data_IF_728142485773
#
_entry.id   IF_728142485773
#
_cell.length_a   1.000
_cell.length_b   1.000
_cell.length_c   1.000
_cell.angle_alpha   90.00
_cell.angle_beta   90.00
_cell.angle_gamma   90.00
#
_symmetry.space_group_name_H-M   'P 1'
#
loop_
_entity.id
_entity.type
_entity.pdbx_description
1 polymer ?
#
# COMPACT_ATOMS: atom_id res chain seq x y z
N UNK A 1 -45.01 61.63 -8.02
CA UNK A 1 -43.75 62.14 -8.15
C UNK A 1 -43.19 60.90 -8.13
N UNK A 2 -42.37 60.41 -9.35
CA UNK A 2 -42.25 58.82 -8.47
C UNK A 2 -40.21 59.15 -9.26
N UNK A 3 -39.83 58.57 -8.05
CA UNK A 3 -38.10 58.97 -8.39
C UNK A 3 -37.55 58.18 -8.53
N UNK A 4 -36.96 57.94 -9.59
CA UNK A 4 -35.96 56.95 -10.27
C UNK A 4 -34.87 56.83 -9.44
N UNK A 5 -34.33 56.11 -8.76
CA UNK A 5 -33.17 55.58 -8.43
C UNK A 5 -32.23 55.00 -9.92
N UNK A 6 -31.59 55.77 -9.70
CA UNK A 6 -29.73 55.62 -10.96
C UNK A 6 -29.31 54.61 -10.28
N UNK A 7 -29.27 53.49 -10.42
CA UNK A 7 -29.04 51.82 -9.76
C UNK A 7 -27.42 52.06 -10.80
N UNK A 8 -26.04 52.29 -9.76
CA UNK A 8 -24.96 52.42 -10.31
C UNK A 8 -24.08 50.95 -10.30
N UNK A 9 -23.95 50.27 -11.51
CA UNK A 9 -23.38 48.92 -10.93
C UNK A 9 -21.94 48.59 -11.66
N UNK A 10 -21.84 48.59 -10.42
CA UNK A 10 -19.71 48.41 -10.02
C UNK A 10 -19.14 47.14 -10.65
N UNK A 11 -18.73 47.03 -11.35
CA UNK A 11 -18.64 45.75 -12.51
C UNK A 11 -16.79 45.50 -11.26
N UNK A 12 -17.18 44.72 -10.32
CA UNK A 12 -15.92 44.31 -10.12
C UNK A 12 -15.07 42.96 -11.35
N UNK A 13 -13.54 43.30 -11.53
CA UNK A 13 -13.42 42.02 -12.38
C UNK A 13 -13.48 41.22 -11.47
N UNK A 14 -13.77 40.11 -12.70
CA UNK A 14 -13.62 38.94 -12.33
C UNK A 14 -12.64 37.93 -12.07
N UNK A 15 -11.66 38.01 -11.23
CA UNK A 15 -10.32 37.36 -10.76
C UNK A 15 -10.31 35.84 -10.39
N UNK A 16 -11.67 35.34 -10.51
CA UNK A 16 -11.68 33.84 -10.18
C UNK A 16 -11.24 32.74 -11.41
N UNK A 17 -11.29 33.78 -12.63
CA UNK A 17 -11.04 32.91 -13.76
C UNK A 17 -9.12 33.09 -14.13
N UNK A 18 -8.50 34.20 -13.06
CA UNK A 18 -7.20 34.08 -13.03
C UNK A 18 -6.37 32.59 -12.33
N UNK A 19 -7.58 32.08 -11.66
CA UNK A 19 -7.24 31.13 -10.62
C UNK A 19 -7.47 29.90 -10.80
N UNK A 20 -8.84 29.62 -11.71
CA UNK A 20 -8.96 28.76 -12.69
C UNK A 20 -8.25 28.86 -14.05
N UNK A 21 -6.93 27.60 -14.05
CA UNK A 21 -5.58 27.60 -14.90
C UNK A 21 -6.60 27.66 -16.45
N UNK A 22 -6.08 28.00 -17.36
CA UNK A 22 -6.91 28.43 -18.71
C UNK A 22 -6.41 27.30 -19.71
N UNK A 23 -6.97 26.92 -20.74
CA UNK A 23 -6.92 25.74 -21.81
C UNK A 23 -5.69 25.43 -21.71
N UNK A 24 -5.72 23.95 -21.38
CA UNK A 24 -4.40 22.97 -21.43
C UNK A 24 -3.66 23.20 -22.94
N UNK A 25 -2.36 24.45 -22.61
CA UNK A 25 -1.92 24.75 -24.51
C UNK A 25 -1.07 22.97 -24.78
N UNK A 26 -0.65 23.19 -25.86
CA UNK A 26 0.55 22.52 -26.60
C UNK A 26 1.76 22.32 -25.80
N UNK A 27 2.25 23.34 -25.11
CA UNK A 27 3.55 23.27 -23.97
C UNK A 27 2.68 22.54 -22.86
N UNK A 28 1.73 22.61 -22.12
CA UNK A 28 1.67 21.70 -21.19
C UNK A 28 1.25 20.05 -21.40
N UNK A 29 0.45 20.01 -22.76
CA UNK A 29 1.37 18.80 -23.21
C UNK A 29 2.24 18.27 -23.26
N UNK A 30 3.15 18.54 -24.01
CA UNK A 30 4.37 18.47 -23.82
C UNK A 30 5.15 17.61 -22.26
N UNK A 31 4.84 19.06 -21.97
CA UNK A 31 4.99 18.86 -19.87
C UNK A 31 4.65 17.86 -19.35
N UNK A 32 3.30 17.38 -19.89
CA UNK A 32 2.31 16.19 -19.08
C UNK A 32 3.07 14.77 -19.71
N UNK A 33 3.75 15.12 -20.87
CA UNK A 33 3.97 13.49 -21.44
C UNK A 33 5.09 13.03 -21.26
N UNK A 34 6.32 13.98 -21.02
CA UNK A 34 7.52 14.39 -19.99
C UNK A 34 7.41 13.89 -19.19
N UNK A 35 6.04 14.58 -18.18
CA UNK A 35 5.89 13.97 -17.08
C UNK A 35 5.44 12.19 -16.87
N UNK A 36 4.61 12.10 -17.82
CA UNK A 36 4.55 10.87 -17.61
C UNK A 36 5.30 9.87 -18.08
N UNK A 37 6.21 9.76 -18.89
CA UNK A 37 7.75 9.36 -18.92
C UNK A 37 8.75 9.42 -18.42
N UNK A 38 8.83 10.06 -17.05
CA UNK A 38 9.56 10.27 -16.00
C UNK A 38 8.80 9.24 -15.20
N UNK A 39 7.89 9.14 -14.99
CA UNK A 39 6.79 8.26 -14.54
C UNK A 39 6.85 6.88 -14.48
N UNK A 40 7.11 6.64 -16.16
CA UNK A 40 6.99 5.06 -16.49
C UNK A 40 8.69 4.57 -16.29
N UNK A 41 9.60 5.74 -16.18
CA UNK A 41 10.70 5.22 -16.08
C UNK A 41 11.43 4.46 -14.65
N UNK A 42 10.38 5.36 -13.89
CA UNK A 42 10.58 5.41 -12.32
C UNK A 42 9.54 3.45 -11.96
N UNK A 43 8.08 3.79 -12.64
CA UNK A 43 7.82 2.31 -12.49
C UNK A 43 8.26 1.30 -12.76
N UNK A 44 9.14 1.07 -13.76
CA UNK A 44 10.46 -0.26 -14.29
C UNK A 44 11.37 -0.27 -13.18
N UNK A 45 11.72 0.60 -12.49
CA UNK A 45 12.52 -0.08 -10.92
C UNK A 45 11.87 -0.09 -10.07
N UNK A 46 10.48 0.04 -9.74
CA UNK A 46 9.38 -0.77 -8.68
C UNK A 46 9.42 -2.08 -8.33
N UNK A 47 9.42 -2.90 -9.14
CA UNK A 47 9.40 -4.64 -9.45
C UNK A 47 11.07 -4.64 -8.67
N UNK A 48 11.96 -4.39 -8.75
CA UNK A 48 13.77 -4.30 -8.16
C UNK A 48 13.13 -4.19 -7.05
N UNK A 49 12.28 -3.05 -6.76
CA UNK A 49 12.67 -2.51 -5.79
C UNK A 49 11.72 -3.38 -4.45
N UNK A 50 10.70 -3.79 -5.08
CA UNK A 50 9.84 -4.50 -4.12
C UNK A 50 10.44 -5.99 -3.85
N UNK A 51 11.24 -6.35 -4.82
CA UNK A 51 12.01 -7.93 -5.26
C UNK A 51 12.72 -7.83 -3.94
N UNK A 52 13.66 -6.41 -3.73
CA UNK A 52 14.77 -6.27 -2.28
C UNK A 52 14.13 -6.37 -1.67
N UNK A 53 12.67 -5.57 -1.42
CA UNK A 53 12.15 -5.18 0.39
C UNK A 53 11.44 -6.96 0.77
N UNK A 54 10.75 -7.68 -0.62
CA UNK A 54 10.55 -8.94 -0.19
C UNK A 54 11.99 -10.08 0.28
N UNK A 55 12.67 -10.04 -0.26
CA UNK A 55 13.89 -10.34 -0.28
C UNK A 55 14.33 -10.35 1.63
N UNK A 56 14.36 -9.22 2.05
CA UNK A 56 14.68 -8.71 3.54
C UNK A 56 13.50 -9.36 4.00
N UNK A 57 12.23 -9.34 3.81
CA UNK A 57 10.86 -10.19 4.70
C UNK A 57 11.23 -11.93 4.41
N UNK A 58 12.24 -12.75 3.47
CA UNK A 58 11.82 -13.88 3.50
C UNK A 58 13.22 -13.91 4.22
N UNK A 59 14.55 -12.97 4.20
CA UNK A 59 15.56 -13.46 5.43
C UNK A 59 15.27 -13.55 7.01
N UNK A 60 14.27 -12.39 7.17
CA UNK A 60 13.35 -12.34 8.58
C UNK A 60 12.79 -13.66 9.10
N UNK A 61 11.84 -13.79 7.90
CA UNK A 61 11.10 -15.28 8.08
C UNK A 61 12.07 -16.55 7.87
N UNK A 62 13.14 -17.09 7.56
CA UNK A 62 14.53 -17.60 7.46
C UNK A 62 14.70 -17.37 9.04
N UNK A 63 15.16 -16.84 9.57
CA UNK A 63 15.53 -16.88 11.10
C UNK A 63 14.49 -16.88 11.68
N UNK A 64 13.05 -16.23 11.85
CA UNK A 64 12.17 -16.76 12.88
C UNK A 64 11.38 -17.98 12.55
N UNK A 65 11.81 -18.49 11.50
CA UNK A 65 11.51 -20.52 11.54
C UNK A 65 12.13 -21.24 12.41
N UNK A 66 13.32 -21.02 13.21
CA UNK A 66 14.49 -21.01 13.93
C UNK A 66 13.97 -20.60 15.16
N UNK A 67 14.50 -19.48 15.45
CA UNK A 67 14.42 -18.43 16.36
C UNK A 67 12.74 -18.05 17.44
N UNK A 68 11.49 -18.51 16.40
CA UNK A 68 10.39 -18.38 16.87
C UNK A 68 10.26 -16.56 16.81
N UNK A 69 8.73 -16.21 17.32
CA UNK A 69 8.42 -15.08 16.84
C UNK A 69 8.50 -14.55 17.98
N UNK A 70 9.03 -14.65 19.33
CA UNK A 70 8.53 -13.90 20.57
C UNK A 70 10.35 -13.28 20.87
N UNK A 71 10.73 -13.60 20.01
CA UNK A 71 12.44 -12.46 20.20
C UNK A 71 12.15 -11.49 19.27
N UNK A 72 13.22 -10.75 19.38
CA UNK A 72 13.92 -9.82 18.76
C UNK A 72 13.64 -9.66 16.81
N UNK A 73 14.20 -11.49 16.54
CA UNK A 73 13.80 -12.04 15.39
C UNK A 73 12.01 -11.60 14.99
N UNK A 74 10.85 -12.50 15.70
CA UNK A 74 9.75 -12.11 15.39
C UNK A 74 9.85 -10.33 15.26
N UNK A 75 10.15 -9.61 16.24
CA UNK A 75 9.95 -7.96 16.18
C UNK A 75 10.44 -7.82 14.68
N UNK A 76 11.68 -8.15 13.60
CA UNK A 76 12.55 -7.55 12.82
C UNK A 76 11.23 -8.66 11.54
N UNK A 77 10.18 -9.60 11.54
CA UNK A 77 9.73 -9.75 10.60
C UNK A 77 8.66 -8.76 10.76
N UNK A 78 7.95 -8.53 11.67
CA UNK A 78 7.27 -7.58 11.78
C UNK A 78 7.75 -5.79 11.14
N UNK A 79 8.65 -5.86 11.70
CA UNK A 79 9.08 -4.45 10.97
C UNK A 79 9.05 -4.52 9.24
N UNK A 80 9.81 -5.87 8.41
CA UNK A 80 9.68 -6.09 7.30
C UNK A 80 8.13 -6.29 6.79
N UNK A 81 7.59 -6.92 7.23
CA UNK A 81 5.94 -6.72 6.91
C UNK A 81 5.29 -5.59 7.19
N UNK A 82 5.94 -4.34 8.27
CA UNK A 82 5.38 -3.42 7.88
C UNK A 82 5.60 -2.60 7.40
N UNK A 83 6.81 -1.98 6.30
CA UNK A 83 7.38 -1.73 5.39
C UNK A 83 6.63 -2.30 4.28
N UNK A 84 6.43 -3.53 3.80
CA UNK A 84 5.66 -4.01 2.77
C UNK A 84 3.92 -3.48 2.70
N UNK A 85 3.67 -3.64 3.67
CA UNK A 85 2.45 -2.98 4.21
C UNK A 85 2.21 -1.61 3.41
N UNK A 86 3.31 -0.62 3.76
CA UNK A 86 3.07 0.69 2.91
C UNK A 86 3.64 0.84 1.57
N UNK A 87 4.43 -0.41 1.30
CA UNK A 87 5.12 -0.37 0.08
C UNK A 87 4.77 -1.12 -1.50
N UNK A 88 3.60 -1.86 -1.02
CA UNK A 88 2.88 -2.82 -1.73
C UNK A 88 2.07 -2.21 -2.81
N UNK A 89 1.04 -1.26 -2.66
CA UNK A 89 0.37 -0.52 -3.66
C UNK A 89 0.70 0.72 -4.07
N UNK A 90 2.12 1.47 -3.45
CA UNK A 90 2.77 2.14 -4.17
C UNK A 90 3.65 1.59 -5.15
N UNK A 91 3.69 0.85 -5.22
CA UNK A 91 4.52 -0.52 -6.04
C UNK A 91 4.19 -1.30 -7.31
N UNK A 92 2.57 -1.19 -6.93
CA UNK A 92 1.37 -1.41 -8.29
C UNK A 92 1.23 -2.78 -7.77
N UNK A 93 1.21 -3.22 -6.49
CA UNK A 93 0.97 -4.49 -5.64
C UNK A 93 0.01 -4.49 -4.47
N UNK A 94 -1.28 -3.85 -4.98
CA UNK A 94 -2.29 -3.76 -3.67
C UNK A 94 -2.34 -4.94 -3.02
N UNK A 95 -2.02 -6.28 -3.72
CA UNK A 95 -2.35 -7.79 -3.10
C UNK A 95 -1.32 -7.99 -2.00
N UNK A 96 0.19 -7.25 -1.80
CA UNK A 96 1.60 -7.05 -0.94
C UNK A 96 0.83 -6.65 -0.06
N UNK A 97 0.38 -5.38 -0.23
CA UNK A 97 -0.48 -4.41 0.47
C UNK A 97 -1.23 -5.18 1.82
N UNK A 98 -2.21 -5.95 1.13
CA UNK A 98 -3.59 -6.59 1.69
C UNK A 98 -2.37 -7.71 3.02
N UNK A 99 -2.09 -8.68 1.93
CA UNK A 99 -1.18 -9.97 2.53
C UNK A 99 -0.26 -9.67 3.66
N UNK A 100 0.59 -8.53 3.85
CA UNK A 100 1.20 -7.85 4.93
C UNK A 100 0.02 -7.02 5.59
N UNK A 101 -0.79 -6.51 5.55
CA UNK A 101 -1.58 -5.75 6.46
C UNK A 101 -2.39 -6.83 7.45
N UNK A 102 -2.07 -7.98 7.10
CA UNK A 102 -2.83 -8.97 7.94
C UNK A 102 -1.89 -10.04 8.68
N UNK A 103 -0.84 -9.60 7.87
CA UNK A 103 0.59 -10.24 8.83
C UNK A 103 0.60 -9.41 10.12
N UNK A 104 1.09 -8.46 9.42
CA UNK A 104 1.27 -7.50 10.92
C UNK A 104 0.83 -7.51 11.82
N UNK A 105 -0.76 -7.32 11.89
CA UNK A 105 -1.94 -7.21 12.49
C UNK A 105 -2.11 -8.49 13.59
N UNK A 106 -1.35 -9.60 12.99
CA UNK A 106 -1.25 -10.93 13.91
C UNK A 106 -0.14 -10.75 15.08
N UNK A 107 1.27 -9.52 14.35
CA UNK A 107 2.21 -9.95 14.99
C UNK A 107 2.77 -8.60 15.30
N UNK A 108 2.27 -7.22 15.44
CA UNK A 108 2.17 -6.14 15.99
C UNK A 108 2.82 -6.07 17.28
N UNK A 109 2.23 -6.58 18.19
CA UNK A 109 2.31 -6.86 19.96
C UNK A 109 3.31 -8.00 20.31
N UNK A 110 4.29 -7.90 21.51
CA UNK A 110 4.71 -8.72 21.95
C UNK A 110 4.11 -10.09 22.43
N UNK A 111 2.71 -9.51 22.71
CA UNK A 111 2.33 -10.79 23.92
C UNK A 111 1.22 -11.85 22.11
N UNK A 112 1.05 -10.74 21.56
CA UNK A 112 0.72 -11.45 19.97
C UNK A 112 1.61 -12.32 19.78
N UNK A 113 2.86 -11.73 19.47
CA UNK A 113 4.30 -12.52 18.52
C UNK A 113 4.20 -13.67 19.62
N UNK A 114 4.33 -13.60 21.16
CA UNK A 114 4.85 -15.00 21.83
C UNK A 114 3.23 -16.30 21.62
N UNK A 115 2.15 -15.67 21.59
CA UNK A 115 1.25 -16.65 20.83
C UNK A 115 0.83 -16.96 19.22
N UNK A 116 1.62 -16.43 18.16
CA UNK A 116 1.44 -16.04 17.17
C UNK A 116 1.76 -17.73 16.57
N UNK A 117 0.59 -18.48 15.65
CA UNK A 117 1.19 -19.43 14.75
C UNK A 117 1.96 -18.87 14.43
N UNK A 118 3.73 -20.12 14.05
CA UNK A 118 4.68 -19.73 13.23
C UNK A 118 4.45 -20.19 11.55
N UNK A 119 3.71 -21.10 11.70
CA UNK A 119 3.20 -21.48 9.81
C UNK A 119 2.52 -20.87 9.66
N UNK A 120 1.18 -20.06 10.30
CA UNK A 120 0.61 -19.30 9.87
C UNK A 120 0.90 -17.40 9.37
N UNK A 121 2.22 -17.02 9.83
CA UNK A 121 3.39 -16.08 9.89
C UNK A 121 3.81 -16.70 8.59
N UNK A 122 4.34 -17.76 8.78
CA UNK A 122 5.16 -18.56 7.27
C UNK A 122 4.43 -18.31 6.24
N UNK A 123 3.18 -18.75 6.03
CA UNK A 123 2.38 -18.65 5.32
C UNK A 123 1.95 -17.37 4.05
N UNK A 124 2.13 -16.30 5.40
CA UNK A 124 2.17 -14.92 4.86
C UNK A 124 3.26 -14.23 3.57
N UNK A 125 4.21 -14.74 4.17
CA UNK A 125 5.68 -14.77 4.09
C UNK A 125 5.32 -15.40 2.62
N UNK A 126 5.09 -16.52 2.87
CA UNK A 126 4.97 -17.06 1.47
C UNK A 126 4.06 -17.18 -0.13
N UNK A 127 2.98 -16.11 0.65
CA UNK A 127 1.50 -15.81 -0.37
C UNK A 127 2.85 -14.37 -0.88
N UNK A 128 2.80 -13.28 -0.18
CA UNK A 128 3.85 -12.38 -0.83
C UNK A 128 4.50 -12.64 -1.92
N UNK A 129 5.97 -13.51 -1.42
CA UNK A 129 6.85 -13.95 -2.65
C UNK A 129 5.84 -14.78 -3.21
N UNK A 130 5.24 -15.73 -3.36
CA UNK A 130 4.33 -16.12 -4.47
C UNK A 130 3.99 -14.81 -5.69
N UNK A 131 2.89 -14.07 -5.02
CA UNK A 131 2.09 -12.75 -5.67
C UNK A 131 3.41 -12.26 -6.74
N UNK A 132 4.32 -12.00 -6.09
CA UNK A 132 5.48 -10.68 -7.05
C UNK A 132 5.93 -12.04 -7.78
N UNK A 133 6.40 -13.26 -7.94
CA UNK A 133 6.84 -14.13 -8.60
C UNK A 133 5.95 -14.53 -9.87
N UNK A 134 4.64 -14.84 -9.45
CA UNK A 134 4.00 -14.78 -10.60
C UNK A 134 3.43 -13.36 -11.18
N UNK A 135 3.94 -12.10 -10.52
CA UNK A 135 3.12 -10.68 -11.09
C UNK A 135 2.35 -10.24 -11.15
N UNK A 136 1.74 -11.09 -9.81
CA UNK A 136 0.04 -11.26 -9.36
C UNK A 136 0.05 -9.98 -8.47
N UNK A 137 -1.11 -8.89 -9.06
CA UNK A 137 -1.16 -7.07 -8.34
C UNK A 137 -2.18 -7.12 -7.41
N UNK A 138 -3.47 -7.72 -8.10
CA UNK A 138 -4.36 -7.25 -7.40
C UNK A 138 -4.95 -8.34 -6.98
N UNK A 139 -6.17 -8.13 -6.41
CA UNK A 139 -7.35 -9.43 -6.18
C UNK A 139 -8.13 -9.83 -7.52
N UNK A 140 -8.12 -9.62 -8.72
CA UNK A 140 -8.25 -10.27 -10.22
C UNK A 140 -7.90 -11.37 -10.25
N UNK A 141 -6.76 -12.08 -9.42
CA UNK A 141 -6.35 -13.40 -9.57
C UNK A 141 -7.24 -13.89 -8.54
N UNK A 142 -8.24 -15.04 -8.96
CA UNK A 142 -9.07 -15.65 -7.70
C UNK A 142 -8.90 -16.37 -6.81
N UNK A 143 -7.51 -17.03 -7.14
CA UNK A 143 -6.46 -18.22 -6.14
C UNK A 143 -5.88 -16.96 -5.25
N UNK A 144 -5.31 -15.92 -5.66
CA UNK A 144 -4.78 -15.35 -4.83
C UNK A 144 -6.00 -14.80 -3.64
N UNK A 145 -6.81 -13.76 -4.46
CA UNK A 145 -7.78 -13.22 -3.16
C UNK A 145 -8.49 -14.57 -1.91
N UNK A 146 -9.07 -15.28 -2.95
CA UNK A 146 -9.45 -16.64 -1.90
C UNK A 146 -8.07 -16.96 -0.71
N UNK A 147 -6.80 -17.13 -0.80
CA UNK A 147 -5.98 -17.53 -0.22
C UNK A 147 -5.34 -16.15 0.54
N UNK A 148 -5.68 -14.78 0.29
CA UNK A 148 -5.68 -13.57 1.14
C UNK A 148 -6.97 -13.42 1.85
N UNK A 149 -8.22 -13.59 1.34
CA UNK A 149 -8.84 -13.67 2.77
C UNK A 149 -8.76 -14.69 3.52
N UNK A 150 -8.64 -16.30 3.55
CA UNK A 150 -8.65 -17.34 4.26
C UNK A 150 -7.49 -16.73 5.06
N UNK A 151 -6.21 -16.58 4.57
CA UNK A 151 -5.17 -15.58 5.84
C UNK A 151 -5.30 -14.47 6.80
N UNK A 152 -6.29 -13.91 5.96
CA UNK A 152 -7.09 -12.62 7.03
C UNK A 152 -7.86 -13.58 7.98
N UNK A 153 -8.75 -13.55 7.58
CA UNK A 153 -9.53 -14.84 8.60
C UNK A 153 -9.38 -15.53 9.32
N UNK A 154 -7.65 -16.27 9.15
CA UNK A 154 -7.07 -16.99 10.67
C UNK A 154 -6.53 -16.06 11.26
N UNK A 155 -5.86 -15.14 10.81
CA UNK A 155 -4.95 -13.53 11.49
C UNK A 155 -5.97 -12.89 12.17
N UNK A 156 -7.47 -12.91 12.04
CA UNK A 156 -8.75 -12.48 12.79
C UNK A 156 -9.24 -13.00 13.50
N UNK A 157 -9.19 -14.58 13.01
CA UNK A 157 -9.68 -15.41 14.31
C UNK A 157 -8.41 -15.68 15.67
N UNK A 158 -7.44 -15.39 15.53
CA UNK A 158 -6.43 -15.43 15.72
C UNK A 158 -6.25 -14.35 17.22
N UNK A 159 -6.15 -13.10 16.68
CA UNK A 159 -5.96 -12.19 17.39
C UNK A 159 -7.71 -11.09 18.21
N UNK A 160 -8.94 -12.25 17.41
CA UNK A 160 -9.79 -12.15 18.57
C UNK A 160 -9.74 -11.45 20.01
N UNK A 161 -9.14 -12.14 20.97
CA UNK A 161 -8.79 -11.93 22.27
C UNK A 161 -7.96 -10.43 22.28
N UNK A 162 -7.36 -9.92 21.84
CA UNK A 162 -7.14 -8.38 21.26
C UNK A 162 -7.71 -8.00 20.86
N UNK A 163 -9.49 -7.92 20.27
CA UNK A 163 -9.75 -6.49 19.96
C UNK A 163 -10.49 -5.86 21.29
N UNK A 164 -9.82 -4.51 21.31
CA UNK A 164 -10.89 -3.66 22.27
C UNK A 164 -12.58 -3.71 21.82
#
# INVERSE_FOLDING_TARGET
>A
MAKTNDAEVISVPNLLQAKVGGPISQADMHMIEKAEEALKDLRADFGQWLEEEVGKLEAAAKVVKTAGLAGPEGEELFVRAHDLRGLGSTYEFPIVTRLAGSLTKMIDMQEKRDKAPLALALAHVGAIRAALSQNIRNDEDAVASELAGELEKQSAAFAEPWKD
#
